data_IF_199761067785
#
_entry.id   IF_199761067785
#
_cell.length_a   1.000
_cell.length_b   1.000
_cell.length_c   1.000
_cell.angle_alpha   90.00
_cell.angle_beta   90.00
_cell.angle_gamma   90.00
#
_symmetry.space_group_name_H-M   'P 1'
#
loop_
_entity.id
_entity.type
_entity.pdbx_description
1 polymer ?
#
# COMPACT_ATOMS: atom_id res chain seq x y z
N UNK A 1 7.16 -1.33 0.30
CA UNK A 1 6.26 0.07 -0.15
C UNK A 1 7.70 0.94 -0.69
N UNK A 2 8.77 1.01 0.22
CA UNK A 2 9.86 2.00 0.00
C UNK A 2 10.40 2.14 -1.21
N UNK A 3 11.31 0.89 -1.20
CA UNK A 3 12.04 0.46 -2.15
C UNK A 3 11.51 0.66 -3.28
N UNK A 4 9.90 -0.05 -3.63
CA UNK A 4 9.10 0.02 -4.98
C UNK A 4 8.77 1.49 -5.22
N UNK A 5 8.67 2.35 -4.31
CA UNK A 5 8.82 3.79 -4.44
C UNK A 5 9.65 4.65 -5.77
N UNK A 6 10.91 4.53 -4.91
CA UNK A 6 11.98 4.93 -5.56
C UNK A 6 13.14 3.95 -6.56
N UNK A 7 12.59 2.89 -6.72
CA UNK A 7 13.73 2.20 -7.79
C UNK A 7 12.12 1.93 -9.20
N UNK A 8 12.63 2.28 -10.12
CA UNK A 8 11.83 2.02 -11.38
C UNK A 8 12.05 0.63 -11.78
N UNK A 9 13.32 0.09 -11.41
CA UNK A 9 13.30 -1.42 -11.96
C UNK A 9 12.39 -2.37 -11.32
N UNK A 10 11.95 -2.41 -10.19
CA UNK A 10 10.73 -2.98 -9.66
C UNK A 10 9.43 -2.88 -10.61
N UNK A 11 9.27 -3.56 -11.52
CA UNK A 11 8.06 -3.63 -12.30
C UNK A 11 6.67 -3.98 -11.77
N UNK A 12 6.42 -4.48 -10.70
CA UNK A 12 5.21 -5.18 -10.44
C UNK A 12 5.37 -4.82 -9.02
N UNK A 13 4.63 -4.74 -7.75
CA UNK A 13 5.13 -4.78 -6.27
C UNK A 13 3.58 -5.15 -5.54
N UNK A 14 3.54 -6.14 -4.47
CA UNK A 14 2.78 -6.17 -3.36
C UNK A 14 3.40 -5.51 -2.21
N UNK A 15 1.87 -5.13 -1.46
CA UNK A 15 2.44 -4.46 0.14
C UNK A 15 1.30 -4.68 0.88
N UNK A 16 1.68 -5.86 1.71
CA UNK A 16 0.49 -6.69 2.52
C UNK A 16 0.31 -5.75 4.36
N UNK A 17 -1.16 -5.99 4.57
CA UNK A 17 -0.60 -5.27 6.11
C UNK A 17 -0.21 -3.86 6.42
N UNK A 18 -0.13 -2.92 5.18
CA UNK A 18 0.67 -1.57 5.70
C UNK A 18 0.24 -0.23 5.27
N UNK A 19 -1.12 -0.48 5.15
CA UNK A 19 -1.94 0.45 4.60
C UNK A 19 -2.74 1.22 5.79
N UNK A 20 -1.72 1.91 6.35
CA UNK A 20 -1.59 3.00 7.62
C UNK A 20 -1.22 4.57 7.45
N UNK A 21 -1.63 5.38 8.34
CA UNK A 21 -0.97 6.72 7.80
C UNK A 21 -0.47 6.56 8.90
N UNK A 22 0.72 7.66 8.87
CA UNK A 22 1.63 7.84 10.27
C UNK A 22 0.86 8.58 10.61
N UNK A 23 0.01 9.62 10.75
CA UNK A 23 -0.63 10.09 11.88
C UNK A 23 -2.14 9.03 12.78
N UNK A 24 -1.85 8.02 12.08
CA UNK A 24 -2.93 6.84 12.81
C UNK A 24 -1.27 6.03 13.95
N UNK A 25 -0.77 6.23 13.34
CA UNK A 25 0.73 5.33 14.31
C UNK A 25 1.16 6.28 15.76
N UNK A 26 0.55 7.17 14.92
CA UNK A 26 1.30 8.51 16.72
C UNK A 26 -0.06 8.56 17.34
N UNK A 27 -1.15 8.26 16.93
CA UNK A 27 -2.47 8.86 17.88
C UNK A 27 -3.24 7.73 18.59
N UNK A 28 -3.27 6.48 17.60
CA UNK A 28 -4.49 5.65 17.46
C UNK A 28 -3.90 4.22 17.77
N UNK A 29 -2.52 3.70 17.10
CA UNK A 29 -1.73 2.37 16.82
C UNK A 29 -0.40 2.51 17.49
N UNK A 30 0.21 2.13 18.06
CA UNK A 30 1.43 1.76 18.63
C UNK A 30 1.98 0.24 17.50
N UNK A 31 2.61 0.85 16.60
CA UNK A 31 3.23 -0.43 15.68
C UNK A 31 5.14 -0.16 16.10
N UNK A 32 5.83 -0.81 15.41
CA UNK A 32 7.04 -0.77 14.94
C UNK A 32 7.49 0.65 15.00
N UNK A 33 8.26 1.57 15.96
CA UNK A 33 8.76 2.70 15.87
C UNK A 33 9.93 3.20 15.14
N UNK A 34 10.26 1.72 14.26
CA UNK A 34 11.56 1.66 13.13
C UNK A 34 10.20 2.56 11.80
N UNK A 35 8.95 2.41 12.04
CA UNK A 35 8.34 2.63 10.77
C UNK A 35 8.48 4.28 10.81
N UNK A 36 8.69 5.20 11.94
CA UNK A 36 8.27 6.59 12.18
C UNK A 36 9.16 6.77 11.76
N UNK A 37 8.68 8.10 10.93
CA UNK A 37 9.53 8.59 9.77
C UNK A 37 9.71 10.20 10.17
N UNK A 38 11.06 10.60 10.76
CA UNK A 38 11.24 11.89 11.54
C UNK A 38 11.07 13.23 10.46
N UNK A 39 10.03 13.96 10.25
CA UNK A 39 9.53 15.33 9.41
C UNK A 39 9.00 14.58 8.17
N UNK A 40 8.69 12.98 8.19
CA UNK A 40 7.92 13.08 6.50
C UNK A 40 6.76 13.76 6.13
N UNK A 41 5.67 13.79 7.48
CA UNK A 41 4.54 14.74 7.11
C UNK A 41 4.65 16.05 7.07
N UNK A 42 5.94 16.80 6.94
CA UNK A 42 6.31 17.65 5.96
C UNK A 42 6.22 17.76 4.38
N UNK A 43 6.31 16.38 4.05
CA UNK A 43 6.22 16.48 2.29
C UNK A 43 4.85 15.60 2.11
N UNK A 44 4.70 14.44 3.13
CA UNK A 44 3.15 13.60 2.95
C UNK A 44 3.15 12.38 3.86
N UNK A 45 2.38 11.73 3.80
CA UNK A 45 2.11 10.65 4.53
C UNK A 45 2.55 9.50 4.03
N UNK A 46 2.50 8.22 4.50
CA UNK A 46 2.72 7.03 3.27
C UNK A 46 2.08 6.87 2.19
N UNK A 47 0.75 6.64 1.69
CA UNK A 47 -0.05 6.93 1.00
C UNK A 47 0.31 7.78 0.05
N UNK A 48 1.16 9.08 0.47
CA UNK A 48 2.04 9.61 -0.91
C UNK A 48 3.19 9.24 -1.27
N UNK A 49 3.86 8.23 -0.46
CA UNK A 49 5.14 7.23 -0.46
C UNK A 49 4.81 6.23 -1.75
N UNK A 50 3.68 5.88 -1.08
CA UNK A 50 2.66 4.58 -1.97
C UNK A 50 2.74 4.86 -3.28
N UNK A 51 1.69 6.35 -3.68
CA UNK A 51 1.79 6.54 -4.45
C UNK A 51 2.66 6.79 -5.64
N UNK A 52 3.98 6.73 -5.34
CA UNK A 52 5.11 6.74 -6.55
C UNK A 52 5.56 5.77 -6.56
N UNK A 53 4.44 4.52 -6.70
CA UNK A 53 4.58 3.45 -7.14
C UNK A 53 4.10 3.29 -8.93
N UNK A 54 2.68 3.87 -8.86
CA UNK A 54 2.41 4.48 -9.53
C UNK A 54 3.24 5.05 -10.93
N UNK A 55 2.98 4.53 -12.22
CA UNK A 55 2.33 3.74 -12.92
C UNK A 55 2.06 2.47 -12.90
N UNK A 56 2.92 2.15 -12.23
CA UNK A 56 3.40 0.43 -12.09
C UNK A 56 2.27 -0.36 -11.61
N UNK A 57 2.22 -1.89 -11.86
CA UNK A 57 1.27 -2.73 -11.15
C UNK A 57 1.75 -2.95 -9.56
N UNK A 58 0.31 -2.75 -8.84
CA UNK A 58 0.81 -2.85 -7.54
C UNK A 58 -0.02 -3.10 -6.48
N UNK A 59 -0.35 -4.40 -5.71
CA UNK A 59 -1.11 -5.38 -5.02
C UNK A 59 -1.09 -4.31 -3.45
N UNK A 60 -2.49 -3.93 -3.05
CA UNK A 60 -2.41 -3.91 -1.75
C UNK A 60 -3.23 -4.36 -1.34
N UNK A 61 -2.77 -5.46 -0.08
CA UNK A 61 -3.89 -6.60 0.76
C UNK A 61 -3.71 -6.17 2.42
N UNK A 62 -4.73 -6.28 2.87
CA UNK A 62 -5.17 -6.39 4.43
C UNK A 62 -6.35 -7.25 4.33
N UNK A 63 -5.79 -8.13 5.64
CA UNK A 63 -6.54 -9.14 6.20
C UNK A 63 -8.52 -8.18 7.23
N UNK A 64 -8.99 -8.29 7.22
CA UNK A 64 -10.80 -7.96 7.55
C UNK A 64 -10.46 -7.79 8.80
N UNK A 65 -9.88 -8.80 9.78
CA UNK A 65 -9.79 -8.82 10.86
C UNK A 65 -7.99 -8.74 11.61
N UNK A 66 -7.52 -7.53 10.97
CA UNK A 66 -5.93 -7.02 11.01
C UNK A 66 -6.69 -6.38 12.24
N UNK A 67 -5.76 -6.30 13.34
CA UNK A 67 -5.78 -5.41 14.86
C UNK A 67 -5.00 -4.16 14.66
N UNK A 68 -3.48 -4.63 13.69
CA UNK A 68 -3.06 -3.43 13.30
C UNK A 68 -3.90 -2.20 12.33
N UNK A 69 -4.90 -2.30 11.56
CA UNK A 69 -5.58 -1.57 10.81
C UNK A 69 -6.50 -0.87 10.90
N UNK A 70 -6.89 0.05 10.83
CA UNK A 70 -7.61 0.95 11.22
C UNK A 70 -8.49 1.26 10.19
N UNK A 71 -10.06 0.79 10.29
CA UNK A 71 -10.84 0.64 8.70
C UNK A 71 -10.72 2.06 7.86
N UNK A 72 -10.89 3.47 9.03
CA UNK A 72 -11.08 4.95 8.50
C UNK A 72 -9.94 5.31 7.59
N UNK A 73 -8.76 4.65 8.02
CA UNK A 73 -7.77 5.22 7.84
C UNK A 73 -7.40 4.27 6.33
N UNK A 74 -7.28 3.10 6.81
CA UNK A 74 -7.55 2.39 5.39
C UNK A 74 -8.06 3.05 4.28
N UNK A 75 -8.78 3.34 4.56
CA UNK A 75 -9.91 3.88 3.08
C UNK A 75 -9.30 5.24 3.06
N UNK A 76 -8.97 5.63 4.20
CA UNK A 76 -8.19 7.45 3.29
C UNK A 76 -7.10 6.32 2.51
N UNK A 77 -6.03 5.59 2.36
CA UNK A 77 -4.94 5.87 2.08
C UNK A 77 -5.03 4.90 0.94
N UNK A 78 -6.06 4.30 0.49
CA UNK A 78 -7.39 3.49 -0.57
C UNK A 78 -7.49 4.88 -1.60
N UNK A 79 -8.03 5.72 -0.88
CA UNK A 79 -8.45 6.79 -1.94
C UNK A 79 -7.36 7.73 -2.29
N UNK A 80 -6.20 8.00 -1.65
CA UNK A 80 -5.36 8.67 -2.25
C UNK A 80 -4.20 7.88 -2.99
N UNK A 81 -4.17 6.29 -3.01
CA UNK A 81 -4.14 6.09 -4.42
C UNK A 81 -4.51 5.65 -5.52
N UNK A 82 -5.91 5.53 -5.31
CA UNK A 82 -7.05 6.08 -6.51
C UNK A 82 -7.02 7.05 -7.22
N UNK A 83 -6.57 8.15 -6.58
CA UNK A 83 -6.09 9.37 -7.30
C UNK A 83 -5.13 9.56 -7.74
N UNK A 84 -3.93 9.17 -6.93
CA UNK A 84 -2.84 9.01 -8.03
C UNK A 84 -3.00 7.84 -8.95
N UNK A 85 -3.04 6.68 -9.27
CA UNK A 85 -3.14 5.75 -10.52
C UNK A 85 -4.11 6.24 -11.54
N UNK A 86 -5.49 7.07 -11.12
CA UNK A 86 -6.31 8.26 -11.84
C UNK A 86 -5.78 8.84 -12.58
N UNK A 87 -4.85 9.70 -12.09
CA UNK A 87 -4.24 10.86 -12.48
C UNK A 87 -3.21 10.61 -13.67
N UNK A 88 -2.89 9.32 -13.80
CA UNK A 88 -1.83 8.71 -14.33
C UNK A 88 -2.54 7.97 -15.80
N UNK A 89 -3.46 7.83 -15.58
CA UNK A 89 -4.34 6.82 -16.89
C UNK A 89 -4.01 5.45 -16.45
N UNK A 90 -3.80 5.20 -14.95
CA UNK A 90 -3.34 3.53 -14.76
C UNK A 90 -4.37 2.84 -13.47
N UNK A 91 -5.54 3.38 -13.58
CA UNK A 91 -6.27 2.95 -12.61
C UNK A 91 -6.47 1.04 -12.45
N UNK A 92 -6.45 0.88 -13.49
CA UNK A 92 -6.51 -0.92 -14.02
C UNK A 92 -4.96 -1.37 -13.60
N UNK A 93 -3.84 -0.67 -13.39
CA UNK A 93 -3.14 -1.40 -12.46
C UNK A 93 -2.67 -0.88 -11.17
N UNK A 94 -3.74 -0.43 -10.49
CA UNK A 94 -3.94 -0.39 -9.12
C UNK A 94 -4.90 -1.61 -8.37
N UNK A 95 -4.91 -2.40 -7.48
CA UNK A 95 -5.26 -3.59 -7.13
C UNK A 95 -5.41 -3.49 -5.40
N UNK A 96 -7.01 -3.74 -5.01
CA UNK A 96 -6.49 -4.27 -3.62
C UNK A 96 -7.05 -5.52 -3.42
N UNK A 97 -6.97 -6.10 -2.49
CA UNK A 97 -7.18 -6.90 -1.77
C UNK A 97 -7.86 -7.15 -0.34
N UNK A 98 -8.96 -7.07 0.14
CA UNK A 98 -9.01 -7.32 1.52
C UNK A 98 -9.94 -8.85 1.68
N UNK A 99 -9.21 -9.31 2.41
CA UNK A 99 -9.03 -10.52 2.51
C UNK A 99 -9.78 -10.98 3.88
N UNK A 100 -10.63 -12.18 4.18
CA UNK A 100 -10.74 -12.91 5.14
C UNK A 100 -9.81 -13.66 6.01
N UNK A 101 -9.18 -12.99 6.92
CA UNK A 101 -8.12 -12.87 7.94
C UNK A 101 -7.15 -12.06 8.93
N UNK A 102 -6.18 -12.81 9.34
CA UNK A 102 -5.27 -11.66 10.50
C UNK A 102 -4.67 -10.30 9.86
N UNK A 103 -3.93 -10.62 10.52
CA UNK A 103 -1.96 -9.71 9.98
C UNK A 103 -1.22 -11.04 9.13
N UNK A 104 -1.70 -11.13 8.28
CA UNK A 104 -1.40 -12.23 7.51
C UNK A 104 -0.53 -12.16 5.91
N UNK A 105 0.35 -12.91 4.85
CA UNK A 105 0.36 -12.88 3.57
C UNK A 105 -1.13 -13.60 3.46
N UNK A 106 -1.66 -12.67 2.15
CA UNK A 106 -3.03 -13.43 1.64
C UNK A 106 -2.09 -14.25 0.00
N UNK A 107 -1.59 -13.68 -1.18
CA UNK A 107 -1.14 -13.71 -2.38
C UNK A 107 -1.67 -14.02 -3.28
N UNK A 108 -3.26 -14.19 -2.63
CA UNK A 108 -4.38 -14.81 -3.77
C UNK A 108 -4.22 -13.48 -4.71
N UNK A 109 -4.13 -12.24 -5.21
CA UNK A 109 -4.04 -11.28 -6.19
C UNK A 109 -2.96 -11.19 -6.53
N UNK A 110 -1.87 -10.97 -5.78
CA UNK A 110 -0.68 -11.01 -5.81
C UNK A 110 -0.05 -12.07 -6.95
N UNK A 111 0.07 -13.51 -6.47
CA UNK A 111 0.72 -14.41 -7.48
C UNK A 111 0.25 -14.19 -8.99
N UNK A 112 -0.77 -13.95 -9.30
CA UNK A 112 -1.48 -13.78 -10.61
C UNK A 112 -0.74 -12.39 -11.35
N UNK A 113 -0.84 -11.04 -10.70
CA UNK A 113 -0.11 -10.24 -10.86
C UNK A 113 0.98 -10.76 -11.48
N UNK A 114 1.69 -10.66 -10.46
CA UNK A 114 3.27 -11.43 -11.08
C UNK A 114 3.85 -12.14 -12.33
N UNK A 115 2.85 -13.12 -12.16
CA UNK A 115 3.06 -13.83 -13.22
C UNK A 115 2.76 -13.50 -14.34
N UNK A 116 1.91 -12.47 -14.68
CA UNK A 116 1.53 -11.90 -15.77
C UNK A 116 2.45 -10.75 -16.07
N UNK A 117 3.33 -9.94 -15.27
CA UNK A 117 4.43 -9.07 -15.23
C UNK A 117 5.15 -9.44 -15.47
N UNK A 118 5.60 -10.87 -14.66
CA UNK A 118 7.44 -10.86 -14.82
C UNK A 118 7.50 -12.02 -15.91
N UNK A 119 6.48 -13.31 -15.82
CA UNK A 119 6.32 -13.51 -17.17
C UNK A 119 5.89 -13.44 -18.81
N UNK A 120 5.24 -12.64 -18.38
CA UNK A 120 4.66 -11.94 -19.40
C UNK A 120 4.11 -12.14 -20.84
#
# INVERSE_FOLDING_TARGET
>A
MMISAIDPRIKVASVSGALNLLQERMTLRHSCGSQIIPGLLKYGDYSEIGSLIAPRPCVWETGSTDPLIVPKWDEVFRDRLRKAYKALEASDQLHFDRFEGGHEWSGRVAYPLFDKVLKG
#
